data_IF_086245956393
#
_entry.id   IF_086245956393
#
_cell.length_a   1.000
_cell.length_b   1.000
_cell.length_c   1.000
_cell.angle_alpha   90.00
_cell.angle_beta   90.00
_cell.angle_gamma   90.00
#
_symmetry.space_group_name_H-M   'P 1'
#
loop_
_entity.id
_entity.type
_entity.pdbx_description
1 polymer ?
#
# COMPACT_ATOMS: atom_id res chain seq x y z
N UNK A 1 -11.65 -2.75 -5.98
CA UNK A 1 -13.04 -3.21 -5.65
C UNK A 1 -13.39 -3.43 -3.90
N UNK A 2 -13.03 -4.01 -3.45
CA UNK A 2 -12.86 -3.61 -1.96
C UNK A 2 -12.76 -2.90 -0.83
N UNK A 3 -11.82 -2.04 -1.35
CA UNK A 3 -11.99 -0.70 -0.80
C UNK A 3 -12.81 0.18 -0.71
N UNK A 4 -13.92 0.34 -1.77
CA UNK A 4 -14.92 0.75 -1.70
C UNK A 4 -16.34 0.46 -0.63
N UNK A 5 -16.34 -1.15 -0.83
CA UNK A 5 -17.44 -1.39 0.10
C UNK A 5 -17.32 -1.41 1.77
N UNK A 6 -15.89 -0.87 2.00
CA UNK A 6 -15.19 -0.17 3.16
C UNK A 6 -16.08 1.28 3.24
N UNK A 7 -15.38 1.88 2.27
CA UNK A 7 -16.56 3.24 2.44
C UNK A 7 -18.30 3.05 2.53
N UNK A 8 -18.91 2.29 1.89
CA UNK A 8 -20.10 2.29 1.42
C UNK A 8 -20.44 1.76 2.87
N UNK A 9 -20.22 0.47 3.48
CA UNK A 9 -20.43 -0.11 4.68
C UNK A 9 -20.31 0.75 5.95
N UNK A 10 -19.24 1.75 6.04
CA UNK A 10 -19.02 2.10 6.89
C UNK A 10 -19.73 3.51 7.11
N UNK A 11 -19.82 4.19 6.29
CA UNK A 11 -20.53 5.07 6.03
C UNK A 11 -22.33 5.27 6.44
N UNK A 12 -22.88 3.58 6.12
CA UNK A 12 -24.09 3.20 6.43
C UNK A 12 -24.56 2.94 7.82
N UNK A 13 -23.12 2.50 8.61
CA UNK A 13 -22.96 1.94 9.67
C UNK A 13 -22.94 3.46 10.43
N UNK A 14 -21.94 4.44 10.49
CA UNK A 14 -22.13 5.66 10.55
C UNK A 14 -23.37 6.21 10.83
N UNK A 15 -23.85 6.44 9.89
CA UNK A 15 -25.11 7.33 9.66
C UNK A 15 -26.27 6.49 10.25
N UNK A 16 -26.78 5.16 10.37
CA UNK A 16 -27.81 4.66 11.99
C UNK A 16 -26.93 4.84 13.06
N UNK A 17 -25.87 5.03 13.66
CA UNK A 17 -25.40 4.88 14.41
C UNK A 17 -25.85 6.58 15.00
N UNK A 18 -25.58 7.55 14.26
CA UNK A 18 -26.11 9.06 14.77
C UNK A 18 -27.33 9.25 14.21
N UNK A 19 -28.21 8.58 14.08
CA UNK A 19 -29.18 9.12 13.48
C UNK A 19 -30.74 9.69 14.52
N UNK A 20 -29.97 8.43 15.93
CA UNK A 20 -30.88 9.28 17.12
C UNK A 20 -30.22 10.37 17.53
N UNK A 21 -29.25 11.54 16.94
CA UNK A 21 -29.39 12.75 16.85
C UNK A 21 -29.70 13.44 16.47
N UNK A 22 -30.41 13.09 15.36
CA UNK A 22 -31.18 14.00 14.33
C UNK A 22 -30.61 13.35 12.87
N UNK A 23 -31.13 14.01 11.82
CA UNK A 23 -30.62 13.92 10.40
C UNK A 23 -29.10 14.81 10.43
N UNK A 24 -29.70 15.88 10.71
CA UNK A 24 -28.65 16.84 10.62
C UNK A 24 -27.25 16.20 11.00
N UNK A 25 -27.13 16.22 12.23
CA UNK A 25 -26.17 15.30 12.67
C UNK A 25 -25.49 14.13 12.13
N UNK A 26 -26.10 13.30 11.61
CA UNK A 26 -25.87 11.88 11.31
C UNK A 26 -25.07 12.25 10.09
N UNK A 27 -25.64 13.30 9.05
CA UNK A 27 -25.07 13.63 8.13
C UNK A 27 -23.81 14.22 8.00
N UNK A 28 -23.59 15.26 8.78
CA UNK A 28 -22.12 15.76 9.45
C UNK A 28 -21.37 14.77 9.68
N UNK A 29 -21.44 14.02 10.85
CA UNK A 29 -21.02 12.51 10.98
C UNK A 29 -20.33 11.89 10.15
N UNK A 30 -21.37 11.33 9.53
CA UNK A 30 -21.06 10.29 8.20
C UNK A 30 -20.39 10.98 7.09
N UNK A 31 -20.23 12.20 6.75
CA UNK A 31 -19.59 13.17 5.88
C UNK A 31 -18.05 13.10 6.04
N UNK A 32 -17.69 13.30 7.30
CA UNK A 32 -16.24 13.49 8.50
C UNK A 32 -15.78 11.70 8.44
N UNK A 33 -16.83 10.94 8.49
CA UNK A 33 -16.29 9.59 8.47
C UNK A 33 -15.84 9.26 6.67
N UNK A 34 -16.43 9.30 6.11
CA UNK A 34 -16.45 9.63 4.21
C UNK A 34 -15.08 9.91 4.51
N UNK A 35 -14.77 11.35 4.47
CA UNK A 35 -13.56 12.11 4.32
C UNK A 35 -11.89 11.32 4.94
N UNK A 36 -12.44 11.11 6.45
CA UNK A 36 -11.21 10.11 7.02
C UNK A 36 -11.09 8.56 6.25
N UNK A 37 -12.43 7.86 6.10
CA UNK A 37 -11.64 7.12 5.21
C UNK A 37 -11.46 6.50 3.76
N UNK A 38 -11.85 7.24 3.03
CA UNK A 38 -11.13 8.22 1.97
C UNK A 38 -9.43 8.35 1.95
N UNK A 39 -9.17 9.28 2.91
CA UNK A 39 -7.56 9.96 3.30
C UNK A 39 -7.08 8.30 3.73
N UNK A 40 -7.18 7.50 4.51
CA UNK A 40 -6.79 6.36 5.77
C UNK A 40 -6.88 5.39 4.05
N UNK A 41 -7.43 5.41 3.39
CA UNK A 41 -7.36 4.46 1.66
C UNK A 41 -6.01 4.70 1.13
N UNK A 42 -5.78 6.14 1.26
CA UNK A 42 -4.89 6.68 0.28
C UNK A 42 -3.35 6.32 0.69
N UNK A 43 -3.58 6.39 2.26
CA UNK A 43 -2.34 6.22 2.89
C UNK A 43 -2.20 4.79 2.75
N UNK A 44 -3.15 3.73 2.89
CA UNK A 44 -2.80 2.42 2.92
C UNK A 44 -2.22 2.22 1.63
N UNK A 45 -2.62 2.86 0.40
CA UNK A 45 -2.26 2.14 -1.03
C UNK A 45 -0.40 2.96 -1.07
N UNK A 46 -0.26 4.23 -0.38
CA UNK A 46 0.60 4.77 -1.09
C UNK A 46 1.54 3.41 -0.03
N UNK A 47 1.29 3.05 1.63
CA UNK A 47 2.52 2.44 2.25
C UNK A 47 2.48 0.99 1.13
N UNK A 48 1.22 0.14 0.34
CA UNK A 48 1.31 -0.84 -0.24
C UNK A 48 2.49 -0.53 -1.22
N UNK A 49 1.90 0.20 -1.81
CA UNK A 49 3.16 0.92 -2.85
C UNK A 49 4.88 0.95 -2.85
N UNK A 50 4.93 1.22 -1.62
CA UNK A 50 6.14 1.75 -1.39
C UNK A 50 6.91 0.32 -0.69
N UNK A 51 6.66 -0.78 0.03
CA UNK A 51 6.69 -1.50 0.42
C UNK A 51 6.68 -2.74 -1.18
N UNK A 52 5.99 -2.86 -1.95
CA UNK A 52 6.12 -3.66 -3.34
C UNK A 52 7.19 -2.85 -4.05
N UNK A 53 8.21 -1.69 -4.01
CA UNK A 53 8.99 -1.42 -4.70
C UNK A 53 10.33 -1.51 -3.72
N UNK A 54 10.17 -1.61 -2.53
CA UNK A 54 11.49 -2.13 -2.14
C UNK A 54 11.79 -3.64 -2.08
N UNK A 55 10.37 -4.38 -2.00
CA UNK A 55 10.68 -5.92 -2.36
C UNK A 55 11.33 -5.90 -3.93
N UNK A 56 11.17 -5.11 -4.84
CA UNK A 56 11.59 -5.13 -6.15
C UNK A 56 12.61 -4.79 -6.49
N UNK A 57 13.26 -3.45 -5.09
CA UNK A 57 14.38 -3.21 -5.35
C UNK A 57 15.54 -4.17 -4.37
N UNK A 58 14.95 -4.69 -3.84
CA UNK A 58 16.01 -5.82 -2.90
C UNK A 58 15.97 -7.36 -4.26
N UNK A 59 15.09 -7.45 -4.75
CA UNK A 59 15.34 -8.66 -5.69
C UNK A 59 16.07 -8.72 -7.30
N UNK A 60 16.47 -6.83 -7.51
CA UNK A 60 17.12 -5.96 -8.34
C UNK A 60 18.88 -6.44 -8.19
N UNK A 61 18.77 -6.03 -6.63
CA UNK A 61 19.54 -6.47 -6.12
C UNK A 61 20.95 -7.27 -6.22
N UNK A 62 19.74 -8.49 -5.45
CA UNK A 62 20.15 -9.66 -5.55
C UNK A 62 20.49 -10.21 -6.98
N UNK A 63 19.86 -10.10 -7.86
CA UNK A 63 20.48 -10.60 -9.19
C UNK A 63 21.64 -9.45 -9.98
N UNK A 64 21.83 -8.30 -9.61
CA UNK A 64 22.97 -7.78 -10.21
C UNK A 64 24.14 -8.81 -9.20
N UNK A 65 24.06 -8.54 -8.46
CA UNK A 65 25.20 -9.09 -7.59
C UNK A 65 25.49 -11.19 -7.96
N UNK A 66 24.72 -11.70 -8.27
CA UNK A 66 24.51 -12.85 -9.34
C UNK A 66 25.66 -12.79 -10.41
N UNK A 67 24.96 -11.42 -10.85
CA UNK A 67 26.03 -10.45 -12.21
C UNK A 67 27.15 -10.97 -12.48
N UNK A 68 27.03 -9.76 -10.92
CA UNK A 68 28.71 -9.51 -10.70
C UNK A 68 29.73 -10.46 -9.86
N UNK A 69 29.07 -11.75 -9.78
CA UNK A 69 29.52 -12.76 -9.38
C UNK A 69 30.26 -13.37 -10.56
N UNK A 70 29.18 -13.43 -11.50
CA UNK A 70 29.48 -14.42 -12.37
C UNK A 70 30.29 -13.93 -13.61
N UNK A 71 30.31 -12.27 -13.56
CA UNK A 71 31.42 -11.85 -14.20
C UNK A 71 32.77 -12.30 -13.81
N UNK A 72 32.67 -12.25 -12.76
CA UNK A 72 34.02 -11.98 -12.10
C UNK A 72 35.21 -13.17 -11.65
N UNK A 73 34.13 -14.50 -11.59
CA UNK A 73 34.76 -16.01 -11.77
C UNK A 73 35.49 -16.00 -13.66
N UNK A 74 35.37 -15.57 -14.11
CA UNK A 74 36.03 -15.80 -15.71
C UNK A 74 37.14 -15.34 -15.47
N UNK A 75 37.59 -14.17 -14.91
CA UNK A 75 38.97 -13.65 -14.97
C UNK A 75 40.12 -14.13 -14.24
N UNK A 76 39.65 -15.06 -13.26
CA UNK A 76 40.50 -15.79 -11.84
C UNK A 76 41.05 -16.95 -12.53
N UNK A 77 40.73 -17.60 -13.96
CA UNK A 77 40.76 -18.46 -14.53
C UNK A 77 41.83 -18.26 -15.59
N UNK A 78 42.60 -17.62 -15.50
CA UNK A 78 43.89 -17.10 -16.56
C UNK A 78 44.99 -17.85 -16.06
N UNK A 79 45.42 -19.64 -16.72
CA UNK A 79 46.55 -19.82 -16.56
C UNK A 79 47.85 -19.12 -16.34
N UNK A 80 48.54 -18.57 -15.53
CA UNK A 80 50.08 -17.72 -15.76
C UNK A 80 50.58 -18.97 -16.20
N UNK A 81 51.04 -18.58 -17.27
CA UNK A 81 51.95 -19.08 -18.82
C UNK A 81 53.48 -19.10 -17.75
#
# INVERSE_FOLDING_TARGET
>A
GVSWAFVIVGAWVTFQSFVFLGIVPALMFTFLFIFLAVFLLLVLETMAMARERNDILEKQNALLEEIRESVKAPSENTPQA
#
